data_IF_442913060514
#
_entry.id   IF_442913060514
#
_cell.length_a   1.000
_cell.length_b   1.000
_cell.length_c   1.000
_cell.angle_alpha   90.00
_cell.angle_beta   90.00
_cell.angle_gamma   90.00
#
_symmetry.space_group_name_H-M   'P 1'
#
loop_
_entity.id
_entity.type
_entity.pdbx_description
1 polymer ?
#
# COMPACT_ATOMS: atom_id res chain seq x y z
N UNK A 1 13.31 -26.60 -62.00
CA UNK A 1 12.63 -26.19 -61.24
C UNK A 1 13.05 -25.60 -59.85
N UNK A 2 13.00 -24.44 -59.85
CA UNK A 2 13.60 -23.49 -58.48
C UNK A 2 12.90 -23.49 -57.25
N UNK A 3 13.21 -23.98 -56.63
CA UNK A 3 12.23 -23.79 -55.04
C UNK A 3 12.65 -23.13 -54.46
N UNK A 4 11.73 -22.06 -54.19
CA UNK A 4 12.01 -20.68 -53.76
C UNK A 4 11.44 -21.11 -51.86
N UNK A 5 11.95 -20.52 -51.12
CA UNK A 5 11.60 -21.07 -49.65
C UNK A 5 11.61 -19.77 -49.44
N UNK A 6 10.72 -19.20 -49.18
CA UNK A 6 10.24 -18.25 -48.60
C UNK A 6 10.56 -18.22 -46.95
N UNK A 7 11.86 -18.63 -46.17
CA UNK A 7 11.37 -18.23 -45.24
C UNK A 7 10.82 -17.70 -44.71
N UNK A 8 9.83 -17.32 -44.26
CA UNK A 8 9.21 -16.30 -43.29
C UNK A 8 9.73 -15.96 -42.33
N UNK A 9 10.40 -15.19 -41.80
CA UNK A 9 10.80 -14.84 -40.75
C UNK A 9 9.91 -14.58 -39.75
N UNK A 10 9.31 -15.30 -39.10
CA UNK A 10 8.43 -14.53 -38.06
C UNK A 10 9.47 -14.06 -36.84
N UNK A 11 9.31 -12.85 -37.12
CA UNK A 11 9.90 -12.01 -35.98
C UNK A 11 8.59 -12.00 -34.95
N UNK A 12 9.17 -13.17 -34.10
CA UNK A 12 8.73 -13.48 -33.26
C UNK A 12 8.98 -12.05 -32.40
N UNK A 13 8.70 -11.09 -32.25
CA UNK A 13 8.85 -9.45 -31.76
C UNK A 13 8.42 -10.52 -30.30
N UNK A 14 9.03 -10.54 -29.62
CA UNK A 14 9.45 -10.59 -28.41
C UNK A 14 9.03 -9.15 -27.77
N UNK A 15 7.94 -9.27 -27.17
CA UNK A 15 7.24 -7.95 -26.61
C UNK A 15 7.46 -8.11 -25.11
N UNK A 16 8.66 -7.85 -25.11
CA UNK A 16 8.76 -7.84 -23.55
C UNK A 16 8.18 -7.12 -22.76
N UNK A 17 7.49 -7.39 -22.70
CA UNK A 17 6.51 -6.57 -21.72
C UNK A 17 7.36 -6.04 -20.45
N UNK A 18 7.74 -4.71 -20.03
CA UNK A 18 8.29 -4.26 -19.17
C UNK A 18 7.51 -4.42 -18.19
N UNK A 19 7.80 -5.51 -17.08
CA UNK A 19 6.85 -5.14 -15.64
C UNK A 19 7.95 -4.51 -14.57
N UNK A 20 8.60 -3.84 -15.19
CA UNK A 20 9.25 -2.63 -14.28
C UNK A 20 8.81 -1.74 -14.24
N UNK A 21 7.90 -1.09 -15.38
CA UNK A 21 7.19 -0.02 -15.10
C UNK A 21 5.93 0.01 -14.44
N UNK A 22 6.36 -0.04 -13.05
CA UNK A 22 5.32 -0.37 -12.19
C UNK A 22 4.82 1.02 -11.71
N UNK A 23 4.13 1.66 -12.58
CA UNK A 23 3.61 3.23 -11.53
C UNK A 23 2.64 2.91 -10.74
N UNK A 24 2.26 1.64 -9.83
CA UNK A 24 1.55 1.43 -8.64
C UNK A 24 2.55 2.01 -7.38
N UNK A 25 1.73 2.19 -6.85
CA UNK A 25 2.14 3.14 -4.95
C UNK A 25 2.01 1.34 -4.62
N UNK A 26 3.57 0.49 -3.83
CA UNK A 26 3.65 -0.58 -3.04
C UNK A 26 3.57 0.08 -1.77
N UNK A 27 3.26 -0.73 -0.56
CA UNK A 27 3.84 -0.39 0.66
C UNK A 27 5.17 -0.69 0.83
N UNK A 28 5.76 -0.12 1.43
CA UNK A 28 7.46 0.01 1.27
C UNK A 28 7.83 -0.50 2.82
N UNK A 29 6.95 0.91 3.77
CA UNK A 29 7.10 0.40 5.44
C UNK A 29 6.01 1.00 5.95
N UNK A 30 6.13 0.18 6.98
CA UNK A 30 4.84 1.13 7.47
C UNK A 30 5.18 1.30 9.84
N UNK A 31 4.67 2.10 9.97
CA UNK A 31 4.63 1.98 12.11
C UNK A 31 3.05 2.39 12.27
N UNK A 32 2.75 1.14 12.78
CA UNK A 32 3.05 0.34 13.41
C UNK A 32 3.82 -1.16 12.09
N UNK A 33 5.03 -1.56 12.71
CA UNK A 33 5.60 -2.31 11.59
C UNK A 33 4.79 -3.71 10.81
N UNK A 34 4.43 -4.18 9.65
CA UNK A 34 4.25 -5.07 9.49
C UNK A 34 3.90 -6.40 10.03
N UNK A 35 3.46 -6.87 11.35
CA UNK A 35 3.39 -7.78 12.07
C UNK A 35 3.76 -8.07 13.50
N UNK A 36 4.21 -6.35 13.63
CA UNK A 36 4.59 -6.24 15.31
C UNK A 36 4.26 -6.17 15.78
N UNK A 37 4.82 -6.44 17.58
CA UNK A 37 4.30 -6.28 18.26
C UNK A 37 4.55 -5.34 19.26
N UNK A 38 3.26 -4.13 19.72
CA UNK A 38 4.48 -3.06 20.39
C UNK A 38 4.00 -2.96 21.89
N UNK A 39 4.54 -2.45 22.59
CA UNK A 39 4.05 -2.44 24.24
C UNK A 39 3.56 -1.07 24.26
N UNK A 40 3.36 -0.25 23.67
CA UNK A 40 2.68 0.96 23.42
C UNK A 40 1.60 1.53 22.56
N UNK A 41 0.29 2.21 23.06
CA UNK A 41 -0.58 1.73 21.92
C UNK A 41 -0.36 3.06 20.85
N UNK A 42 -0.20 2.71 19.73
CA UNK A 42 0.51 3.55 18.80
C UNK A 42 -0.99 4.81 18.77
N UNK A 43 -0.32 5.93 18.68
CA UNK A 43 -1.12 7.13 18.08
C UNK A 43 -1.67 7.78 16.33
N UNK A 44 -0.69 6.84 15.83
CA UNK A 44 -0.99 7.15 14.42
C UNK A 44 -0.45 5.91 13.44
N UNK A 45 -1.10 5.51 12.35
CA UNK A 45 -0.34 5.06 11.76
C UNK A 45 0.07 5.80 10.78
N UNK A 46 1.50 5.12 9.92
CA UNK A 46 2.18 5.44 9.55
C UNK A 46 2.53 4.88 8.33
N UNK A 47 2.49 4.71 7.25
CA UNK A 47 2.31 4.34 5.98
C UNK A 47 3.59 4.97 4.57
N UNK A 48 4.86 4.36 4.30
CA UNK A 48 5.25 4.66 3.38
C UNK A 48 4.88 3.76 1.78
N UNK A 49 4.85 4.49 1.30
CA UNK A 49 4.80 3.70 -0.45
C UNK A 49 6.26 4.17 -1.32
N UNK A 50 5.72 3.53 -2.49
CA UNK A 50 6.87 3.40 -3.20
C UNK A 50 6.80 4.46 -4.49
N UNK A 51 5.41 5.36 -4.31
CA UNK A 51 5.03 6.79 -4.80
C UNK A 51 4.57 7.73 -4.27
N UNK A 52 4.55 8.65 -4.74
CA UNK A 52 3.86 9.82 -4.05
C UNK A 52 2.57 9.26 -3.32
N UNK A 53 1.65 9.54 -2.87
CA UNK A 53 0.10 9.57 -2.74
C UNK A 53 -0.89 10.83 -3.09
N UNK A 54 -1.74 10.63 -3.27
CA UNK A 54 -3.15 11.75 -3.24
C UNK A 54 -3.57 11.82 -2.34
N UNK A 55 -3.59 12.10 -1.05
CA UNK A 55 -4.45 12.36 0.05
C UNK A 55 -5.73 11.98 0.08
N UNK A 56 -6.20 13.30 -0.58
CA UNK A 56 -7.69 13.17 -0.89
C UNK A 56 -8.59 12.35 -1.33
N UNK A 57 -7.96 11.09 -1.81
CA UNK A 57 -8.51 10.30 -2.47
C UNK A 57 -7.82 8.69 -2.01
N UNK A 58 -7.30 8.94 -0.99
CA UNK A 58 -6.83 7.33 -0.49
C UNK A 58 -7.13 7.52 0.84
N UNK A 59 -7.31 6.21 1.79
CA UNK A 59 -7.81 6.01 2.81
C UNK A 59 -7.27 4.85 3.70
N UNK A 60 -6.94 4.99 5.07
CA UNK A 60 -6.69 4.20 6.14
C UNK A 60 -7.55 3.89 6.79
N UNK A 61 -7.84 2.48 7.00
CA UNK A 61 -8.96 1.94 8.24
C UNK A 61 -8.08 1.18 9.24
N UNK A 62 -8.65 0.97 10.44
CA UNK A 62 -7.90 0.12 11.39
C UNK A 62 -9.35 -0.40 11.82
N UNK A 63 -8.83 -1.89 12.23
CA UNK A 63 -9.98 -2.83 12.53
C UNK A 63 -9.46 -3.77 13.58
N UNK A 64 -10.28 -3.95 14.54
CA UNK A 64 -10.14 -5.24 15.64
C UNK A 64 -10.08 -6.43 14.49
N UNK A 65 -9.57 -7.91 15.64
CA UNK A 65 -9.25 -8.47 15.10
C UNK A 65 -10.42 -9.44 14.72
N UNK A 66 -11.91 -8.84 15.33
CA UNK A 66 -13.17 -9.45 15.18
C UNK A 66 -13.80 -8.65 14.04
N UNK A 67 -13.26 -7.66 13.42
CA UNK A 67 -13.56 -6.70 12.51
C UNK A 67 -14.31 -5.61 13.34
N UNK A 68 -14.52 -4.95 14.03
CA UNK A 68 -15.00 -4.07 14.19
C UNK A 68 -14.34 -2.83 13.93
N UNK A 69 -14.17 -1.49 13.50
CA UNK A 69 -13.82 -0.34 12.61
C UNK A 69 -13.13 0.69 14.38
N UNK A 70 -12.15 1.10 13.80
CA UNK A 70 -12.02 2.07 15.42
C UNK A 70 -11.82 2.97 15.04
N UNK A 71 -12.07 4.20 15.39
CA UNK A 71 -12.09 5.48 15.22
C UNK A 71 -10.96 5.91 14.09
N UNK A 72 -10.31 6.41 12.99
CA UNK A 72 -9.21 7.35 12.65
C UNK A 72 -9.52 8.63 11.85
N UNK A 73 -8.41 9.12 12.56
CA UNK A 73 -8.51 10.84 11.89
C UNK A 73 -8.10 10.47 9.80
N UNK A 74 -8.53 11.43 9.01
CA UNK A 74 -8.23 12.28 7.56
C UNK A 74 -6.72 11.33 7.91
N UNK A 75 -6.51 10.81 6.49
CA UNK A 75 -5.41 10.40 6.13
C UNK A 75 -4.55 11.81 5.08
N UNK A 76 -3.20 11.77 6.22
CA UNK A 76 -2.64 12.82 5.35
C UNK A 76 -1.31 13.01 4.68
N UNK A 77 -0.84 13.84 3.82
CA UNK A 77 0.78 13.66 3.18
C UNK A 77 1.42 13.66 4.69
N UNK A 78 2.68 13.47 4.44
CA UNK A 78 3.73 14.06 5.65
C UNK A 78 4.24 15.15 4.47
N UNK A 79 3.95 16.62 5.06
CA UNK A 79 4.80 17.61 4.53
C UNK A 79 6.01 17.59 3.77
N UNK A 80 7.08 16.85 4.43
CA UNK A 80 8.55 16.30 3.88
C UNK A 80 8.36 15.40 2.89
N UNK A 81 7.53 14.31 2.78
CA UNK A 81 7.75 13.12 2.18
C UNK A 81 5.99 12.88 1.68
N UNK A 82 5.99 13.31 0.20
CA UNK A 82 4.50 12.77 -0.31
C UNK A 82 4.17 11.27 -0.67
N UNK A 83 5.42 10.59 -0.39
CA UNK A 83 5.46 8.97 -0.82
C UNK A 83 4.82 8.48 1.05
N UNK A 84 4.60 9.53 2.30
CA UNK A 84 4.02 9.07 3.29
C UNK A 84 2.94 9.33 3.95
N UNK A 85 1.74 8.56 4.18
CA UNK A 85 0.67 8.68 4.26
C UNK A 85 0.69 8.36 6.12
N UNK A 86 -0.31 9.25 6.66
CA UNK A 86 -0.21 9.32 7.76
C UNK A 86 -1.66 9.24 8.31
N UNK A 87 -2.35 8.52 8.87
CA UNK A 87 -3.60 8.62 9.64
C UNK A 87 -3.73 8.02 11.01
N UNK A 88 -4.07 9.80 11.87
CA UNK A 88 -4.52 9.83 13.31
C UNK A 88 -5.22 8.70 13.92
N UNK A 89 -4.81 7.97 14.96
CA UNK A 89 -6.02 6.96 15.44
C UNK A 89 -6.51 7.39 16.57
N UNK A 90 -7.73 7.84 16.30
CA UNK A 90 -8.56 8.83 17.31
C UNK A 90 -9.04 7.92 18.53
N UNK A 91 -9.62 6.58 18.46
CA UNK A 91 -10.41 5.90 19.33
C UNK A 91 -9.51 5.11 20.00
N UNK A 92 -9.83 4.65 21.20
CA UNK A 92 -8.78 3.99 22.06
C UNK A 92 -8.56 2.30 21.74
N UNK A 93 -7.04 2.13 22.06
CA UNK A 93 -6.56 0.76 21.52
C UNK A 93 -7.14 0.05 22.78
N UNK A 94 -7.61 -1.15 23.36
CA UNK A 94 -7.50 -2.37 23.48
C UNK A 94 -6.33 -3.04 23.49
N UNK A 95 -5.69 -3.62 24.33
CA UNK A 95 -4.99 -5.13 23.83
C UNK A 95 -5.06 -5.96 22.97
N UNK A 96 -4.62 -6.02 22.26
CA UNK A 96 -4.92 -7.56 20.95
C UNK A 96 -4.44 -7.06 19.70
N UNK A 97 -4.78 -8.01 18.67
CA UNK A 97 -4.27 -7.70 17.31
C UNK A 97 -5.55 -6.89 16.72
N UNK A 98 -5.02 -6.02 15.86
CA UNK A 98 -5.32 -5.15 14.92
C UNK A 98 -4.92 -5.39 13.41
N UNK A 99 -5.76 -5.12 12.22
CA UNK A 99 -5.95 -4.98 11.28
C UNK A 99 -5.73 -3.70 10.48
N UNK A 100 -4.80 -3.23 10.06
CA UNK A 100 -4.94 -2.04 8.91
C UNK A 100 -4.83 -2.54 7.31
N UNK A 101 -6.03 -1.35 7.11
CA UNK A 101 -6.52 -1.74 5.88
C UNK A 101 -6.19 -0.61 5.22
N UNK A 102 -5.70 -0.25 3.98
CA UNK A 102 -5.57 0.92 2.82
C UNK A 102 -6.25 0.76 1.78
N UNK A 103 -6.02 1.69 1.49
CA UNK A 103 -7.01 1.76 -0.53
C UNK A 103 -5.96 3.53 -0.75
N UNK A 104 -5.59 3.42 -1.42
CA UNK A 104 -4.58 4.75 -2.20
C UNK A 104 -4.18 4.59 -3.75
N UNK A 105 -4.35 6.09 -3.69
CA UNK A 105 -4.04 6.53 -4.71
C UNK A 105 -3.44 7.19 -5.18
N UNK A 106 -2.06 6.75 -6.18
CA UNK A 106 -0.78 7.07 -6.40
C UNK A 106 -1.20 8.51 -7.43
N UNK A 107 -0.04 8.97 -7.82
CA UNK A 107 -0.29 10.45 -8.25
C UNK A 107 -0.30 10.26 -9.75
N UNK A 108 -0.15 8.96 -10.10
CA UNK A 108 -0.01 8.98 -11.35
C UNK A 108 -1.30 8.01 -12.02
N UNK A 109 -2.66 8.25 -10.81
CA UNK A 109 -3.64 7.87 -11.08
C UNK A 109 -4.12 6.06 -10.91
N UNK A 110 -3.10 5.42 -10.63
CA UNK A 110 -3.35 3.91 -10.09
C UNK A 110 -3.98 3.86 -8.60
N UNK A 111 -4.41 2.92 -8.75
CA UNK A 111 -5.00 2.73 -7.37
C UNK A 111 -4.68 1.38 -6.52
N UNK A 112 -4.48 1.13 -5.36
CA UNK A 112 -3.87 -0.36 -4.65
C UNK A 112 -4.75 -0.22 -3.43
N UNK A 113 -4.67 -1.26 -2.81
CA UNK A 113 -4.91 -1.58 -1.80
C UNK A 113 -4.31 -2.70 -0.90
N UNK A 114 -4.92 -2.89 -0.07
CA UNK A 114 -3.40 -4.26 0.87
C UNK A 114 -4.43 -4.11 2.58
N UNK A 115 -3.56 -4.57 3.14
CA UNK A 115 -4.00 -4.59 4.51
C UNK A 115 -2.73 -5.65 5.39
N UNK A 116 -2.54 -5.07 6.45
CA UNK A 116 -1.48 -5.69 7.70
C UNK A 116 -1.84 -5.61 9.05
N UNK A 117 -1.42 -6.64 9.38
CA UNK A 117 -1.30 -6.67 11.10
C UNK A 117 -0.60 -6.49 12.00
N UNK A 118 -0.71 -5.46 13.28
CA UNK A 118 -0.30 -5.65 14.26
C UNK A 118 -0.93 -5.86 15.69
N UNK A 119 0.03 -5.99 16.60
CA UNK A 119 -0.36 -6.43 17.86
C UNK A 119 -0.16 -5.63 18.96
N UNK A 120 -1.04 -4.70 19.68
CA UNK A 120 -0.51 -4.23 21.05
C UNK A 120 -0.54 -4.71 22.51
N UNK A 121 0.94 -5.13 22.79
CA UNK A 121 0.53 -6.01 23.97
C UNK A 121 1.95 -5.21 24.85
N UNK A 122 0.86 -4.26 26.01
CA UNK A 122 1.02 -3.73 26.98
C UNK A 122 2.35 -4.14 27.54
#
# INVERSE_FOLDING_TARGET
MTKRFVAALAAAMAMSLEPGAQAHAFLDNATPKVGAVVAEAPKAIRMQFTQPIEPAFSRIHLFTQDGKAIETGPAAADPSDPTQLIAPIVGALSPGRYDVRWDVLSVDTHRTNGHFPFTYRP
#
